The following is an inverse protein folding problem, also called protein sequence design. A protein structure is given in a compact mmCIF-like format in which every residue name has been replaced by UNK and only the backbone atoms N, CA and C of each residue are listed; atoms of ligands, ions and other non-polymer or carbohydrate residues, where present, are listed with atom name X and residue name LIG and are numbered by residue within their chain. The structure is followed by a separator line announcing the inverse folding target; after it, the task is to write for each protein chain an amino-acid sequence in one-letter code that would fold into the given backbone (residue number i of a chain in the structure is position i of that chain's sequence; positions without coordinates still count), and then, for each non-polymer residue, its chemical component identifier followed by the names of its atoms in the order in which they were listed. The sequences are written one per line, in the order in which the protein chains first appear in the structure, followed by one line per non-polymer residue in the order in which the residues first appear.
data_IF_639062989799
#
_entry.id   IF_639062989799
#
_cell.length_a   1.000
_cell.length_b   1.000
_cell.length_c   1.000
_cell.angle_alpha   90.00
_cell.angle_beta   90.00
_cell.angle_gamma   90.00
#
_symmetry.space_group_name_H-M   'P 1'
#
loop_
_entity.id
_entity.type
_entity.pdbx_description
1 polymer ?
#
# COMPACT_ATOMS: atom_id res chain seq x y z
N UNK A 1 -4.73 -27.61 -39.45
CA UNK A 1 -3.77 -27.27 -38.88
C UNK A 1 -3.51 -25.80 -38.57
N UNK A 2 -2.75 -25.55 -37.73
CA UNK A 2 -2.20 -23.81 -37.48
C UNK A 2 -3.14 -23.18 -36.46
N UNK A 3 -4.06 -23.62 -34.99
CA UNK A 3 -4.25 -23.00 -34.04
C UNK A 3 -4.44 -23.78 -33.00
N UNK A 4 -3.74 -24.51 -32.80
CA UNK A 4 -3.69 -24.91 -30.72
C UNK A 4 -1.95 -25.30 -30.59
N UNK A 5 -1.34 -24.16 -30.39
CA UNK A 5 -0.32 -23.69 -29.66
C UNK A 5 0.35 -23.23 -29.10
N UNK A 6 -1.01 -22.24 -27.86
CA UNK A 6 -0.36 -21.50 -26.94
C UNK A 6 -0.44 -22.02 -25.65
N UNK A 7 1.13 -22.64 -25.38
CA UNK A 7 0.72 -23.82 -23.90
C UNK A 7 0.67 -22.20 -23.31
N UNK A 8 -0.15 -22.46 -22.07
CA UNK A 8 -0.07 -21.81 -21.15
C UNK A 8 0.83 -22.40 -20.18
N UNK A 9 1.98 -22.56 -20.53
CA UNK A 9 3.29 -22.92 -19.14
C UNK A 9 3.40 -22.25 -18.72
N UNK A 10 3.40 -20.75 -19.09
CA UNK A 10 3.62 -19.47 -17.65
C UNK A 10 2.74 -18.78 -17.60
N UNK A 11 1.64 -19.23 -17.29
CA UNK A 11 0.57 -18.90 -16.11
C UNK A 11 0.99 -18.87 -14.87
N UNK A 12 1.26 -17.97 -13.93
CA UNK A 12 1.25 -18.25 -12.50
C UNK A 12 2.71 -18.73 -11.96
N UNK A 13 3.87 -18.77 -12.64
CA UNK A 13 5.21 -19.13 -12.14
C UNK A 13 5.54 -17.76 -11.48
N UNK A 14 5.16 -16.69 -11.12
CA UNK A 14 6.07 -16.10 -10.28
C UNK A 14 5.42 -15.83 -8.94
N UNK A 15 4.04 -16.36 -8.90
CA UNK A 15 3.53 -16.37 -7.67
C UNK A 15 3.89 -17.58 -6.83
N UNK A 16 3.96 -18.69 -7.77
CA UNK A 16 3.98 -19.78 -6.79
C UNK A 16 5.89 -20.26 -6.69
N UNK A 17 6.61 -19.28 -7.03
CA UNK A 17 8.08 -18.93 -7.00
C UNK A 17 8.40 -18.64 -5.42
N UNK A 18 7.84 -17.26 -5.30
CA UNK A 18 7.95 -16.60 -4.19
C UNK A 18 7.54 -17.44 -2.87
N UNK A 19 8.39 -17.25 -2.13
CA UNK A 19 7.88 -17.77 -0.71
C UNK A 19 7.17 -17.03 0.04
N UNK A 20 6.12 -17.69 0.71
CA UNK A 20 4.89 -17.05 1.34
C UNK A 20 5.43 -16.41 2.89
N UNK A 21 5.28 -15.90 2.74
CA UNK A 21 5.41 -14.36 3.81
C UNK A 21 4.64 -14.46 4.53
N UNK A 22 4.12 -14.74 6.27
CA UNK A 22 3.11 -14.62 6.92
C UNK A 22 3.11 -12.91 7.05
N UNK A 23 1.64 -12.75 7.91
CA UNK A 23 1.65 -11.34 7.87
C UNK A 23 1.73 -11.21 9.46
N UNK A 24 3.01 -10.42 9.41
CA UNK A 24 3.19 -9.96 10.56
C UNK A 24 2.40 -9.40 11.37
N UNK A 25 2.50 -9.50 12.70
CA UNK A 25 1.36 -8.62 13.84
C UNK A 25 1.48 -7.66 13.77
N UNK A 26 0.43 -6.86 13.74
CA UNK A 26 0.81 -4.76 13.29
C UNK A 26 -0.25 -4.54 14.77
N UNK A 27 0.17 -3.45 15.85
CA UNK A 27 -0.83 -2.99 16.19
C UNK A 27 -2.34 -2.15 15.32
N UNK A 28 -3.14 -2.27 16.49
CA UNK A 28 -4.35 -1.77 15.67
C UNK A 28 -3.83 -0.42 15.89
N UNK A 29 -4.31 0.12 14.31
CA UNK A 29 -4.19 1.69 13.87
C UNK A 29 -5.47 2.38 14.76
N UNK A 30 -5.33 3.70 15.40
CA UNK A 30 -5.94 4.17 15.81
C UNK A 30 -7.32 4.43 14.71
N UNK A 31 -8.28 4.45 15.22
CA UNK A 31 -10.07 4.88 14.22
C UNK A 31 -10.61 6.33 14.54
N UNK A 32 -10.90 6.51 13.17
CA UNK A 32 -11.84 7.76 12.86
C UNK A 32 -11.19 8.99 14.01
N UNK A 33 -11.74 9.90 14.53
CA UNK A 33 -10.89 11.03 14.88
C UNK A 33 -9.08 11.39 15.41
N UNK A 34 -8.98 10.20 16.53
CA UNK A 34 -7.59 9.81 16.71
C UNK A 34 -6.90 9.71 15.26
N UNK A 35 -7.37 8.86 14.24
CA UNK A 35 -6.12 9.01 13.20
C UNK A 35 -5.83 10.33 12.85
N UNK A 36 -7.06 11.00 12.65
CA UNK A 36 -7.21 12.36 11.65
C UNK A 36 -6.14 13.24 12.90
N UNK A 37 -6.05 12.94 13.84
CA UNK A 37 -5.27 14.03 14.54
C UNK A 37 -3.77 13.41 15.10
N UNK A 38 -3.16 11.74 14.21
CA UNK A 38 -2.21 11.81 14.14
C UNK A 38 -1.49 11.81 12.33
N UNK A 39 -2.49 12.29 11.95
CA UNK A 39 -2.06 12.30 10.38
C UNK A 39 -1.69 13.76 10.17
N UNK A 40 -2.63 14.47 10.98
CA UNK A 40 -2.03 16.30 10.92
C UNK A 40 -1.23 16.03 11.25
N UNK A 41 -0.43 15.90 12.55
CA UNK A 41 0.75 16.08 13.61
C UNK A 41 1.92 15.77 12.33
N UNK A 42 1.75 14.50 11.94
CA UNK A 42 2.83 14.12 11.01
C UNK A 42 3.28 14.90 9.85
N UNK A 43 2.13 15.47 9.02
CA UNK A 43 1.80 16.15 8.02
C UNK A 43 2.03 17.76 8.09
N UNK A 44 2.02 18.18 9.21
CA UNK A 44 2.30 19.96 9.50
C UNK A 44 3.18 20.24 10.48
N UNK A 45 3.00 19.35 11.62
CA UNK A 45 3.62 19.56 12.74
C UNK A 45 4.88 19.72 12.85
N UNK A 46 4.80 18.07 13.09
CA UNK A 46 5.87 17.23 12.97
C UNK A 46 7.16 17.53 11.65
N UNK A 47 7.03 18.48 10.77
CA UNK A 47 7.66 17.97 9.44
C UNK A 47 7.84 19.42 9.23
N UNK A 48 9.25 20.30 9.95
CA UNK A 48 9.15 21.85 9.90
C UNK A 48 10.53 22.04 8.74
N UNK A 49 11.04 21.08 7.91
CA UNK A 49 11.89 21.77 6.70
C UNK A 49 11.73 20.92 5.86
N UNK A 50 11.11 21.54 4.40
CA UNK A 50 11.32 21.52 3.04
C UNK A 50 10.37 22.77 2.36
N UNK A 51 10.74 24.18 2.74
CA UNK A 51 10.09 25.14 2.42
C UNK A 51 9.77 25.32 0.82
N UNK A 52 10.28 24.57 0.12
CA UNK A 52 9.62 24.94 -1.20
C UNK A 52 9.40 24.20 -2.15
N UNK A 53 9.17 22.64 -1.91
CA UNK A 53 8.61 21.95 -2.82
C UNK A 53 7.08 20.90 -2.50
N UNK A 54 6.34 20.78 -3.35
CA UNK A 54 5.41 19.88 -3.49
C UNK A 54 5.77 18.38 -2.90
N UNK A 55 4.86 18.02 -1.94
CA UNK A 55 4.82 16.98 -0.70
C UNK A 55 4.97 15.43 -1.61
N UNK A 56 5.78 15.22 -1.84
CA UNK A 56 5.65 13.59 -2.65
C UNK A 56 4.74 12.42 -1.18
N UNK A 57 3.54 12.50 -1.07
CA UNK A 57 2.89 11.35 -0.45
C UNK A 57 3.28 10.48 -1.68
N UNK A 58 3.65 9.05 -1.31
CA UNK A 58 3.59 7.78 -1.90
C UNK A 58 1.92 7.35 -2.07
N UNK A 59 1.40 7.42 -3.47
CA UNK A 59 0.33 7.16 -4.11
C UNK A 59 -0.54 6.14 -3.26
N UNK A 60 0.18 5.28 -3.28
CA UNK A 60 -0.11 4.06 -2.32
C UNK A 60 -0.20 4.28 -0.96
N UNK A 61 -0.15 5.32 0.04
CA UNK A 61 -0.57 5.12 1.20
C UNK A 61 -1.59 6.25 1.43
N UNK A 62 -2.49 6.84 0.00
CA UNK A 62 -3.59 7.12 -0.40
C UNK A 62 -5.15 6.59 -0.59
N UNK A 63 -4.48 5.74 -1.47
CA UNK A 63 -4.84 4.48 -2.02
C UNK A 63 -5.33 3.15 -1.13
N UNK A 64 -4.29 3.15 -0.54
CA UNK A 64 -4.42 1.25 0.57
C UNK A 64 -5.33 2.73 1.80
N UNK A 65 -5.01 3.76 1.60
CA UNK A 65 -6.38 4.38 3.00
C UNK A 65 -7.88 4.70 2.62
N UNK A 66 -8.09 4.34 1.25
CA UNK A 66 -8.81 4.32 0.35
C UNK A 66 -9.64 3.15 0.28
N UNK A 67 -9.19 2.26 -0.04
CA UNK A 67 -9.21 0.76 -0.48
C UNK A 67 -9.31 -0.44 0.34
N UNK A 68 -8.42 0.02 1.50
CA UNK A 68 -8.49 -0.55 3.20
C UNK A 68 -9.32 0.10 3.91
N UNK A 69 -10.26 0.84 3.94
CA UNK A 69 -11.23 1.61 4.26
C UNK A 69 -12.22 1.33 4.57
N UNK A 70 -13.39 0.46 5.17
CA UNK A 70 -14.48 0.14 5.52
C UNK A 70 -14.56 -1.18 6.19
N UNK A 71 -14.19 -0.99 6.91
CA UNK A 71 -13.79 -1.92 8.43
C UNK A 71 -12.97 -1.78 9.88
#
# INVERSE_FOLDING_TARGET
MFFADLCVCSAGKVKSQTPKVEKQEKPKKACGRARKRILYNRRFVNVTLSSTGKRKVSILRVLLAIYKGSR
#
